data_IF_638221012212
#
_entry.id   IF_638221012212
#
_cell.length_a   1.000
_cell.length_b   1.000
_cell.length_c   1.000
_cell.angle_alpha   90.00
_cell.angle_beta   90.00
_cell.angle_gamma   90.00
#
_symmetry.space_group_name_H-M   'P 1'
#
loop_
_entity.id
_entity.type
_entity.pdbx_description
1 polymer ?
#
# COMPACT_ATOMS: atom_id res chain seq x y z
N UNK A 1 8.45 12.85 -22.94
CA UNK A 1 7.91 12.45 -21.27
C UNK A 1 7.88 14.17 -20.37
N UNK A 2 6.82 14.44 -19.80
CA UNK A 2 7.10 15.31 -18.88
C UNK A 2 8.06 14.92 -17.83
N UNK A 3 8.83 15.53 -17.55
CA UNK A 3 9.86 15.63 -16.31
C UNK A 3 9.26 14.84 -15.15
N UNK A 4 9.62 13.60 -14.53
CA UNK A 4 9.37 13.38 -13.19
C UNK A 4 9.95 14.43 -12.34
N UNK A 5 8.60 14.48 -11.44
CA UNK A 5 8.29 15.24 -10.46
C UNK A 5 9.17 15.14 -9.12
N UNK A 6 9.34 13.44 -8.70
CA UNK A 6 9.69 12.84 -7.83
C UNK A 6 11.38 12.37 -8.48
N UNK A 7 12.34 12.57 -7.43
CA UNK A 7 14.05 12.07 -7.50
C UNK A 7 13.99 10.82 -7.28
N UNK A 8 14.93 9.73 -8.50
CA UNK A 8 14.90 8.86 -8.42
C UNK A 8 15.21 8.34 -6.39
N UNK A 9 14.84 7.49 -6.28
CA UNK A 9 15.20 6.75 -4.73
C UNK A 9 15.51 5.23 -5.06
N UNK A 10 16.36 5.09 -3.98
CA UNK A 10 17.05 3.62 -3.95
C UNK A 10 16.92 3.07 -2.79
N UNK A 11 15.96 1.75 -2.81
CA UNK A 11 15.21 1.02 -1.20
C UNK A 11 16.49 0.46 -0.66
N UNK A 12 17.58 0.76 -0.78
CA UNK A 12 18.93 -0.07 -0.30
C UNK A 12 19.76 1.60 0.79
N UNK A 13 19.20 2.07 0.44
CA UNK A 13 19.43 3.37 0.60
C UNK A 13 18.41 3.74 2.05
N UNK A 14 17.50 3.25 2.27
CA UNK A 14 16.49 3.53 3.35
C UNK A 14 16.95 2.87 4.29
N UNK A 15 16.43 4.18 5.67
CA UNK A 15 16.92 3.96 7.03
C UNK A 15 16.56 2.38 7.44
N UNK A 16 16.77 2.05 8.68
CA UNK A 16 16.82 0.62 9.77
C UNK A 16 17.37 1.49 10.96
N UNK A 17 16.37 1.66 11.97
CA UNK A 17 15.26 1.51 11.91
C UNK A 17 14.20 2.34 10.74
N UNK A 18 12.80 1.58 10.37
CA UNK A 18 12.21 2.08 8.88
C UNK A 18 11.84 3.66 9.64
N UNK A 19 11.31 4.26 8.72
CA UNK A 19 11.60 5.92 8.79
C UNK A 19 9.86 6.14 7.98
N UNK A 20 9.14 6.95 9.09
CA UNK A 20 8.21 7.27 8.52
C UNK A 20 8.23 8.88 8.04
N UNK A 21 7.89 9.30 6.77
CA UNK A 21 7.54 10.17 6.17
C UNK A 21 6.67 10.84 5.76
N UNK A 22 6.08 12.43 5.87
CA UNK A 22 4.73 12.76 5.44
C UNK A 22 5.26 12.81 3.49
N UNK A 23 4.20 12.67 3.04
CA UNK A 23 3.91 12.92 1.89
C UNK A 23 2.96 14.04 0.65
N UNK A 24 3.53 14.64 0.45
CA UNK A 24 2.81 16.20 -0.52
C UNK A 24 2.48 15.29 -1.58
N UNK A 25 2.57 13.64 -2.00
CA UNK A 25 2.06 13.36 -3.34
C UNK A 25 0.64 13.01 -3.24
N UNK A 26 -0.17 12.51 -4.59
CA UNK A 26 -1.42 12.37 -4.67
C UNK A 26 -1.99 11.04 -4.81
N UNK A 27 -1.99 10.58 -3.30
CA UNK A 27 -2.56 8.99 -3.36
C UNK A 27 -3.80 8.47 -3.89
N UNK A 28 -3.88 7.44 -4.40
CA UNK A 28 -5.65 7.22 -4.88
C UNK A 28 -5.32 5.78 -5.11
N UNK A 29 -6.31 5.12 -4.99
CA UNK A 29 -6.70 4.05 -4.91
C UNK A 29 -8.01 3.81 -5.83
N UNK A 30 -8.02 2.94 -6.48
CA UNK A 30 -9.34 3.23 -8.08
C UNK A 30 -10.18 1.76 -7.93
N UNK A 31 -10.72 1.10 -7.34
CA UNK A 31 -11.94 -0.15 -8.14
C UNK A 31 -12.05 -0.21 -9.35
N UNK A 32 -11.63 -1.16 -10.07
CA UNK A 32 -12.23 -1.14 -11.61
C UNK A 32 -13.44 -2.63 -11.33
N UNK A 33 -14.19 -2.69 -11.66
CA UNK A 33 -15.23 -3.81 -11.82
C UNK A 33 -15.34 -4.61 -12.80
N UNK A 34 -15.11 -5.27 -13.42
CA UNK A 34 -14.69 -6.49 -14.31
C UNK A 34 -16.03 -6.59 -15.15
N UNK A 35 -16.96 -6.59 -15.21
CA UNK A 35 -18.24 -7.32 -15.85
C UNK A 35 -18.94 -5.28 -16.66
N UNK A 36 -18.80 -4.72 -15.26
CA UNK A 36 -19.56 -3.29 -15.49
C UNK A 36 -18.42 -2.38 -16.37
N UNK A 37 -16.78 -2.30 -16.19
CA UNK A 37 -16.02 -1.59 -16.57
C UNK A 37 -16.37 0.00 -15.26
N UNK A 38 -17.16 -0.34 -14.38
CA UNK A 38 -17.41 0.64 -13.65
C UNK A 38 -16.06 0.74 -12.79
N UNK A 39 -15.67 2.61 -12.39
CA UNK A 39 -14.80 2.73 -11.27
C UNK A 39 -15.23 3.48 -10.07
N UNK A 40 -14.57 2.80 -9.14
CA UNK A 40 -14.63 3.46 -7.90
C UNK A 40 -13.77 3.75 -7.11
N UNK A 41 -13.30 5.17 -7.00
CA UNK A 41 -12.23 5.67 -5.85
C UNK A 41 -12.57 5.39 -4.36
N UNK A 42 -11.69 4.42 -3.96
CA UNK A 42 -11.63 3.99 -2.40
C UNK A 42 -10.99 4.52 -1.70
N UNK A 43 -9.89 5.27 -2.21
CA UNK A 43 -9.40 5.78 -1.49
C UNK A 43 -8.45 7.35 -1.92
N UNK A 44 -8.82 8.89 -1.78
CA UNK A 44 -8.02 9.58 -2.44
C UNK A 44 -7.59 10.91 -1.48
N UNK A 45 -6.18 11.28 -1.07
CA UNK A 45 -5.29 12.12 -0.33
C UNK A 45 -4.17 12.28 -1.00
N UNK A 46 -4.03 13.65 -0.37
CA UNK A 46 -3.10 14.64 -1.30
C UNK A 46 -1.99 14.55 0.76
N UNK A 47 -2.36 14.38 1.62
CA UNK A 47 -1.62 14.17 3.18
C UNK A 47 -1.66 13.15 3.94
N UNK A 48 -1.06 12.15 2.90
CA UNK A 48 -1.00 10.51 3.64
C UNK A 48 0.30 11.07 4.36
N UNK A 49 1.01 9.49 4.42
CA UNK A 49 2.61 9.34 4.88
C UNK A 49 2.80 8.00 4.07
N UNK A 50 4.38 8.01 3.83
CA UNK A 50 5.11 7.05 3.61
C UNK A 50 6.00 6.30 4.47
N UNK A 51 5.94 5.33 4.50
CA UNK A 51 7.41 4.34 5.18
C UNK A 51 8.42 3.57 4.49
N UNK A 52 9.30 4.67 4.91
CA UNK A 52 10.93 3.93 4.20
C UNK A 52 11.42 2.71 4.90
N UNK A 53 11.66 1.55 4.43
CA UNK A 53 12.15 0.62 5.05
C UNK A 53 13.53 -0.07 3.79
N UNK A 54 14.09 -0.37 4.62
CA UNK A 54 15.70 -1.12 3.91
C UNK A 54 14.90 -2.16 2.63
N UNK A 55 15.69 -2.10 1.71
CA UNK A 55 15.46 -3.17 0.67
C UNK A 55 13.97 -3.00 0.35
N UNK A 56 12.96 -2.00 0.75
CA UNK A 56 11.60 -2.13 0.54
C UNK A 56 10.77 -1.55 -0.27
N UNK A 57 10.55 -1.10 -1.05
CA UNK A 57 9.53 -0.58 -1.88
C UNK A 57 8.75 0.35 -0.94
N UNK A 58 8.42 1.90 -0.99
CA UNK A 58 7.30 2.54 0.30
C UNK A 58 6.20 1.63 0.57
N UNK A 59 5.60 1.83 1.78
CA UNK A 59 4.36 1.84 1.53
C UNK A 59 3.26 2.92 2.21
N UNK A 60 1.73 3.35 1.70
CA UNK A 60 1.60 4.45 1.98
C UNK A 60 0.47 4.13 2.78
N UNK A 61 0.28 5.73 3.90
CA UNK A 61 -1.09 5.23 4.80
C UNK A 61 -1.99 6.93 4.56
N UNK A 62 -3.22 6.25 4.37
CA UNK A 62 -4.30 7.22 4.04
C UNK A 62 -4.86 7.67 5.46
N UNK A 63 -5.21 8.84 5.48
CA UNK A 63 -6.33 9.05 6.66
C UNK A 63 -7.73 8.79 6.59
N UNK A 64 -7.93 8.25 7.78
CA UNK A 64 -9.66 7.02 7.68
C UNK A 64 -10.59 8.14 6.55
N UNK A 65 -10.51 9.55 6.85
CA UNK A 65 -11.60 10.35 6.25
C UNK A 65 -11.51 10.56 4.87
N UNK A 66 -10.01 10.29 4.18
CA UNK A 66 -9.85 10.11 2.94
C UNK A 66 -9.89 8.48 2.08
N UNK A 67 -10.77 7.69 3.24
CA UNK A 67 -10.65 6.51 2.64
C UNK A 67 -12.33 6.35 2.94
N UNK A 68 -13.39 5.64 2.02
CA UNK A 68 -14.29 5.63 1.69
C UNK A 68 -14.55 4.14 2.98
N UNK A 69 -14.68 3.98 3.96
CA UNK A 69 -14.97 3.49 5.54
C UNK A 69 -16.00 2.27 4.78
N UNK A 70 -17.19 2.78 4.22
CA UNK A 70 -18.52 2.27 4.09
C UNK A 70 -18.17 1.12 3.22
N UNK A 71 -17.38 0.60 2.55
CA UNK A 71 -16.64 0.18 1.55
C UNK A 71 -16.05 -1.44 2.47
N UNK A 72 -15.39 -0.94 3.34
CA UNK A 72 -14.56 -1.73 4.27
C UNK A 72 -14.96 -2.94 5.31
N UNK A 73 -14.54 -3.62 5.35
CA UNK A 73 -14.89 -4.78 7.24
C UNK A 73 -13.96 -4.78 7.66
N UNK A 74 -13.90 -5.15 8.68
CA UNK A 74 -13.02 -6.26 9.43
C UNK A 74 -12.82 -7.61 9.00
N UNK A 75 -11.27 -7.66 8.89
CA UNK A 75 -10.80 -8.82 8.01
C UNK A 75 -11.17 -10.33 9.28
N UNK A 76 -11.60 -11.48 8.91
CA UNK A 76 -10.95 -12.20 9.93
C UNK A 76 -9.49 -13.15 10.00
N UNK A 77 -8.72 -12.28 8.94
CA UNK A 77 -7.25 -12.36 8.90
C UNK A 77 -6.51 -12.32 9.96
N UNK A 78 -5.54 -13.01 10.60
CA UNK A 78 -5.36 -12.97 11.54
C UNK A 78 -4.53 -11.83 11.84
N UNK A 79 -3.89 -10.73 13.10
CA UNK A 79 -3.25 -10.07 13.54
C UNK A 79 -1.30 -10.10 13.54
N UNK A 80 -0.83 -9.08 12.72
CA UNK A 80 0.57 -9.22 12.44
C UNK A 80 1.23 -8.25 13.01
N UNK A 81 2.20 -9.10 13.98
CA UNK A 81 3.12 -7.96 14.48
C UNK A 81 4.30 -7.51 13.94
N UNK A 82 4.60 -6.27 14.26
CA UNK A 82 5.85 -5.71 13.35
C UNK A 82 6.31 -5.08 14.40
N UNK A 83 7.52 -5.32 14.84
CA UNK A 83 8.13 -5.13 15.29
C UNK A 83 8.74 -3.19 15.88
N UNK A 84 8.34 -2.38 14.68
CA UNK A 84 8.80 -1.49 14.58
C UNK A 84 7.30 -0.81 14.64
N UNK A 85 6.29 -1.25 14.28
CA UNK A 85 5.13 -0.36 14.12
C UNK A 85 4.10 -0.90 14.84
N UNK A 86 4.19 -2.10 15.38
CA UNK A 86 3.03 -2.39 16.44
C UNK A 86 2.68 -3.75 15.87
N UNK A 87 1.07 -3.66 16.48
CA UNK A 87 0.06 -4.74 15.88
C UNK A 87 -0.53 -4.57 14.82
N UNK A 88 -0.86 -4.90 13.72
CA UNK A 88 -1.27 -4.45 12.29
C UNK A 88 -2.78 -5.36 12.55
N UNK A 89 -4.12 -4.22 11.83
CA UNK A 89 -5.43 -4.71 12.06
C UNK A 89 -5.45 -4.72 10.39
N UNK A 90 -5.69 -6.44 10.02
CA UNK A 90 -6.54 -6.16 8.40
C UNK A 90 -7.95 -5.63 8.54
N UNK A 91 -8.13 -5.32 7.08
CA UNK A 91 -9.45 -5.13 6.24
C UNK A 91 -9.74 -5.36 5.16
N UNK A 92 -10.87 -6.14 5.09
CA UNK A 92 -11.35 -7.07 3.52
C UNK A 92 -12.00 -5.56 2.81
N UNK A 93 -12.01 -5.64 1.74
CA UNK A 93 -12.62 -4.77 0.32
C UNK A 93 -13.89 -5.34 0.48
N UNK A 94 -15.01 -5.14 0.35
CA UNK A 94 -16.53 -5.74 0.60
C UNK A 94 -17.42 -4.38 0.24
N UNK A 95 -17.78 -3.85 -1.39
CA UNK A 95 -18.72 -2.82 -1.64
C UNK A 95 -20.13 -3.67 -1.59
N UNK A 96 -20.37 -4.39 -1.68
CA UNK A 96 -21.98 -5.84 -1.42
C UNK A 96 -21.83 -6.32 -0.37
N UNK A 97 -21.58 -6.47 0.98
CA UNK A 97 -21.57 -6.86 1.76
C UNK A 97 -20.54 -8.32 1.69
N UNK A 98 -20.27 -8.78 0.58
CA UNK A 98 -19.53 -9.73 0.34
C UNK A 98 -17.94 -9.54 0.11
N UNK A 99 -17.03 -10.13 0.78
CA UNK A 99 -15.38 -9.65 0.40
C UNK A 99 -15.00 -9.75 -0.93
N UNK A 100 -14.79 -8.59 -1.33
CA UNK A 100 -14.37 -8.65 -2.84
C UNK A 100 -12.65 -9.16 -2.94
N UNK A 101 -11.87 -8.37 -1.96
CA UNK A 101 -10.73 -9.07 -1.74
C UNK A 101 -10.14 -8.73 -0.12
N UNK A 102 -10.02 -9.80 -0.06
CA UNK A 102 -9.47 -10.22 1.94
C UNK A 102 -8.02 -9.89 2.40
N UNK A 103 -8.04 -9.15 3.51
CA UNK A 103 -6.74 -8.80 3.93
C UNK A 103 -5.66 -7.76 3.01
N UNK A 104 -6.22 -7.12 2.14
CA UNK A 104 -5.43 -6.41 1.31
C UNK A 104 -5.48 -5.34 1.71
N UNK A 105 -5.66 -4.72 3.19
CA UNK A 105 -5.75 -3.31 3.77
C UNK A 105 -5.73 -3.65 4.78
N UNK A 106 -4.76 -2.43 5.36
CA UNK A 106 -3.90 -2.84 7.20
C UNK A 106 -3.99 -1.14 8.20
N UNK A 107 -4.08 -1.41 8.92
CA UNK A 107 -3.79 -0.14 10.17
C UNK A 107 -3.16 -0.97 11.11
N UNK A 108 -2.68 0.01 11.82
CA UNK A 108 -2.25 0.34 13.65
C UNK A 108 -3.14 0.96 14.31
N UNK A 109 -4.22 0.37 14.85
CA UNK A 109 -4.73 0.90 15.93
C UNK A 109 -4.09 1.54 17.00
N UNK A 110 -3.28 0.77 17.53
CA UNK A 110 -1.87 1.29 18.70
C UNK A 110 -0.38 0.91 17.73
N UNK A 111 -0.09 2.14 17.15
CA UNK A 111 1.52 2.03 17.19
C UNK A 111 2.17 1.98 18.12
N UNK A 112 3.45 1.97 17.66
CA UNK A 112 4.56 2.19 18.90
C UNK A 112 5.11 3.74 18.44
N UNK A 113 5.85 4.15 19.38
CA UNK A 113 5.94 6.24 19.54
C UNK A 113 6.67 6.78 18.12
N UNK A 114 6.94 6.13 17.48
CA UNK A 114 7.73 6.34 16.07
C UNK A 114 6.72 6.23 14.59
N UNK A 115 5.67 5.85 15.09
CA UNK A 115 4.20 5.81 13.82
C UNK A 115 2.87 5.95 14.55
N UNK A 116 3.20 6.80 15.72
CA UNK A 116 1.97 7.61 16.55
C UNK A 116 1.24 8.74 15.37
N UNK A 117 1.39 9.18 14.30
CA UNK A 117 0.62 9.83 13.24
C UNK A 117 0.02 9.19 12.60
N UNK A 118 0.30 7.76 11.89
CA UNK A 118 -0.37 6.93 11.27
C UNK A 118 -1.45 5.94 12.31
N UNK A 119 -1.63 6.57 13.39
CA UNK A 119 -2.62 5.56 14.21
C UNK A 119 -4.05 6.10 13.30
N UNK A 120 -4.38 4.53 13.33
CA UNK A 120 -5.77 3.92 12.12
C UNK A 120 -6.02 4.50 11.04
N UNK A 121 -4.52 4.79 10.53
CA UNK A 121 -4.22 5.20 8.97
C UNK A 121 -4.71 3.70 8.47
N UNK A 122 -5.19 4.10 6.73
CA UNK A 122 -5.13 2.70 6.03
C UNK A 122 -4.03 2.57 5.23
N UNK A 123 -3.25 1.23 5.06
CA UNK A 123 -2.53 0.99 4.17
C UNK A 123 -3.27 0.02 2.95
N UNK A 124 -2.67 -0.06 1.66
CA UNK A 124 -3.49 -0.84 0.67
C UNK A 124 -2.50 -1.48 0.10
N UNK A 125 -2.37 -2.93 -0.36
CA UNK A 125 -1.07 -3.53 -1.32
C UNK A 125 -1.56 -2.82 -2.30
N UNK A 126 -0.75 -2.69 -3.17
CA UNK A 126 -0.48 -2.48 -4.58
C UNK A 126 -1.44 -3.29 -5.12
N UNK A 127 -1.08 -4.78 -5.18
CA UNK A 127 -2.54 -5.42 -5.78
C UNK A 127 -3.76 -5.84 -4.53
N UNK A 128 -5.08 -6.04 -5.57
CA UNK A 128 -5.83 -6.42 -4.50
C UNK A 128 -6.33 -7.79 -4.77
N UNK A 129 -5.47 -9.18 -5.43
CA UNK A 129 -5.25 -10.05 -5.19
C UNK A 129 -6.75 -10.97 -5.86
N UNK A 130 -6.97 -10.18 -6.67
CA UNK A 130 -8.32 -10.59 -7.02
C UNK A 130 -8.40 -11.06 -8.96
N UNK A 131 -9.07 -11.41 -9.55
CA UNK A 131 -9.23 -11.96 -10.69
C UNK A 131 -9.50 -10.62 -11.66
N UNK A 132 -9.03 -9.72 -12.60
CA UNK A 132 -9.60 -8.22 -12.88
C UNK A 132 -10.35 -8.47 -14.07
N UNK A 133 -9.96 -9.47 -14.52
CA UNK A 133 -11.03 -9.66 -15.86
C UNK A 133 -12.58 -11.01 -15.90
N UNK A 134 -12.65 -11.47 -14.52
CA UNK A 134 -13.81 -11.79 -13.76
C UNK A 134 -14.61 -11.23 -12.72
N UNK A 135 -13.88 -10.41 -11.62
CA UNK A 135 -14.41 -9.96 -10.53
C UNK A 135 -14.28 -7.83 -10.79
N UNK A 136 -12.73 -7.97 -10.87
CA UNK A 136 -11.97 -6.81 -10.99
C UNK A 136 -10.81 -7.08 -10.21
N UNK A 137 -10.40 -5.59 -10.11
CA UNK A 137 -8.87 -5.29 -8.91
C UNK A 137 -9.26 -3.54 -8.68
N UNK A 138 -8.39 -3.40 -7.77
CA UNK A 138 -7.85 -1.81 -8.13
C UNK A 138 -6.32 -2.04 -8.37
N UNK A 139 -6.37 -0.63 -8.86
CA UNK A 139 -5.41 0.35 -9.43
C UNK A 139 -4.78 1.69 -8.31
N UNK A 140 -3.51 1.43 -7.89
CA UNK A 140 -3.28 2.23 -7.18
C UNK A 140 -1.97 3.09 -7.73
N UNK A 141 -2.23 4.51 -7.04
CA UNK A 141 -1.36 5.75 -7.85
C UNK A 141 -0.72 6.90 -6.85
N UNK A 142 0.58 7.13 -7.46
CA UNK A 142 1.16 8.39 -6.85
C UNK A 142 1.23 9.27 -7.42
N UNK A 143 0.76 10.15 -7.83
CA UNK A 143 0.17 11.72 -8.31
C UNK A 143 -0.35 10.75 -10.00
N UNK A 144 0.55 10.77 -11.02
CA UNK A 144 0.17 10.19 -12.22
C UNK A 144 0.46 8.68 -12.65
N UNK A 145 1.72 8.48 -11.79
CA UNK A 145 1.88 7.29 -11.84
C UNK A 145 1.14 6.02 -11.44
N UNK A 146 0.52 5.39 -12.15
CA UNK A 146 0.40 3.81 -11.81
C UNK A 146 1.75 2.75 -11.22
N UNK A 147 0.94 2.38 -10.01
CA UNK A 147 1.64 1.49 -8.65
C UNK A 147 2.00 0.01 -9.70
N UNK A 148 2.91 -0.43 -9.44
CA UNK A 148 3.35 -2.03 -9.47
C UNK A 148 3.50 -2.59 -8.07
N UNK A 149 3.11 -3.88 -8.36
CA UNK A 149 3.19 -4.21 -6.68
C UNK A 149 4.33 -5.67 -6.87
N UNK A 150 4.82 -5.60 -5.91
CA UNK A 150 6.24 -6.54 -4.99
C UNK A 150 6.04 -7.77 -5.57
N UNK A 151 6.72 -8.58 -6.21
CA UNK A 151 6.99 -9.69 -6.55
C UNK A 151 6.24 -10.62 -5.67
N UNK A 152 5.70 -11.70 -5.38
CA UNK A 152 5.59 -11.95 -4.31
C UNK A 152 4.21 -11.98 -3.71
N UNK A 153 3.78 -10.93 -3.75
CA UNK A 153 2.59 -10.51 -3.46
C UNK A 153 2.25 -11.05 -1.74
N UNK A 154 3.62 -10.62 -1.41
CA UNK A 154 3.53 -10.74 0.37
C UNK A 154 3.74 -9.50 1.44
N UNK A 155 4.79 -8.22 0.55
CA UNK A 155 4.62 -7.22 0.65
C UNK A 155 3.62 -6.27 -0.28
N UNK A 156 2.92 -5.00 1.33
CA UNK A 156 2.25 -4.40 0.36
C UNK A 156 2.80 -2.87 -0.07
N UNK A 157 3.47 -3.28 -0.44
CA UNK A 157 4.96 -2.28 -0.57
C UNK A 157 4.38 -1.39 -2.68
N UNK A 158 4.62 -0.37 -2.93
CA UNK A 158 4.05 0.11 -4.24
C UNK A 158 5.59 0.89 -4.78
N UNK A 159 5.35 0.11 -5.93
CA UNK A 159 6.42 0.54 -6.85
C UNK A 159 6.26 1.77 -7.89
N UNK A 160 6.78 2.46 -7.74
CA UNK A 160 6.72 4.03 -9.15
C UNK A 160 8.06 3.79 -9.88
N UNK A 161 8.10 4.51 -10.51
CA UNK A 161 8.84 4.52 -11.76
C UNK A 161 10.60 5.16 -11.10
N UNK A 162 10.13 6.05 -10.18
CA UNK A 162 11.75 6.39 -9.29
C UNK A 162 12.39 5.80 -8.51
N UNK A 163 11.30 4.51 -8.18
CA UNK A 163 11.90 3.78 -6.71
C UNK A 163 13.04 1.88 -7.78
N UNK A 164 14.05 2.77 -6.81
CA UNK A 164 14.87 1.28 -7.42
C UNK A 164 15.39 0.39 -6.40
N UNK A 165 15.65 -0.78 -6.66
CA UNK A 165 16.09 -1.65 -5.75
C UNK A 165 17.55 -1.92 -6.33
N UNK A 166 18.20 -0.98 -6.91
CA UNK A 166 19.68 -0.91 -7.36
C UNK A 166 20.19 -2.28 -8.23
N UNK A 167 21.23 -2.59 -7.84
CA UNK A 167 21.60 -3.85 -8.58
C UNK A 167 21.23 -4.91 -7.36
N UNK A 168 20.57 -5.27 -6.89
CA UNK A 168 20.43 -6.03 -5.85
C UNK A 168 18.99 -6.14 -6.27
N UNK A 169 17.89 -5.69 -6.54
CA UNK A 169 16.78 -5.57 -7.26
C UNK A 169 15.85 -5.01 -5.75
N UNK A 170 14.55 -5.57 -5.71
CA UNK A 170 13.57 -5.97 -4.09
C UNK A 170 13.58 -7.04 -3.41
N UNK A 171 13.59 -7.10 -2.28
CA UNK A 171 13.47 -8.59 -1.40
C UNK A 171 12.39 -8.46 -1.50
N UNK A 172 12.00 -10.15 -1.52
CA UNK A 172 10.35 -10.63 -1.83
C UNK A 172 10.60 -11.31 -3.42
N UNK A 173 11.12 -11.06 -4.31
CA UNK A 173 11.60 -11.61 -5.65
C UNK A 173 12.24 -12.60 -5.65
N UNK A 174 12.19 -13.97 -6.67
CA UNK A 174 13.23 -14.56 -7.39
C UNK A 174 14.42 -14.76 -6.60
N UNK A 175 14.61 -15.89 -5.35
CA UNK A 175 16.30 -15.53 -5.19
C UNK A 175 16.87 -14.78 -3.85
N UNK A 176 15.49 -13.92 -3.42
CA UNK A 176 15.87 -13.09 -2.31
C UNK A 176 15.40 -13.57 -0.93
N UNK A 177 15.24 -15.28 -0.53
CA UNK A 177 15.04 -15.41 0.53
C UNK A 177 16.73 -15.55 1.35
N UNK A 178 16.32 -14.44 2.59
CA UNK A 178 17.61 -14.45 3.78
C UNK A 178 18.20 -13.18 3.50
N UNK A 179 17.67 -12.67 2.87
CA UNK A 179 18.11 -11.01 3.04
C UNK A 179 17.64 -10.03 3.80
#
# INVERSE_FOLDING_TARGET
MPPRTRPTENVWKYPRPPALQQTSAHLRVVWKYAKSGEEVVIADTKRGYRVLETSHPPTYYFPPEDVKMSLLKNSAARRTMCEWKGMALYHDFAPQQEPLAKARIWSYPSPTPSFTQIKDYLCFYASSSTNPNTIGGWTCYVDDDTVQAQEGDFYGSWITPEITGGDRGFKGGAGTWGW
#
